data_IF_350792726472
#
_entry.id   IF_350792726472
#
_cell.length_a   1.000
_cell.length_b   1.000
_cell.length_c   1.000
_cell.angle_alpha   90.00
_cell.angle_beta   90.00
_cell.angle_gamma   90.00
#
_symmetry.space_group_name_H-M   'P 1'
#
loop_
_entity.id
_entity.type
_entity.pdbx_description
1 polymer ?
#
# COMPACT_ATOMS: atom_id res chain seq x y z
N UNK A 1 -15.43 12.73 0.21
CA UNK A 1 -15.33 11.34 1.05
C UNK A 1 -14.10 10.08 0.91
N UNK A 2 -13.27 10.44 1.71
CA UNK A 2 -12.09 9.43 1.61
C UNK A 2 -12.22 7.86 1.13
N UNK A 3 -11.52 7.47 -0.15
CA UNK A 3 -11.95 6.10 -0.83
C UNK A 3 -11.29 5.03 0.32
N UNK A 4 -11.84 4.36 -0.29
CA UNK A 4 -11.39 2.76 1.00
C UNK A 4 -10.47 2.19 0.76
N UNK A 5 -9.19 2.83 0.81
CA UNK A 5 -8.15 2.60 0.89
C UNK A 5 -7.86 1.41 1.92
N UNK A 6 -7.38 0.86 2.03
CA UNK A 6 -6.61 -0.41 3.06
C UNK A 6 -5.86 0.30 3.84
N UNK A 7 -4.90 1.83 3.62
CA UNK A 7 -4.58 2.42 4.60
C UNK A 7 -4.92 3.50 5.30
N UNK A 8 -6.50 3.74 4.48
CA UNK A 8 -7.18 4.55 5.12
C UNK A 8 -7.96 4.45 6.52
N UNK A 9 -8.00 5.85 7.47
CA UNK A 9 -8.86 5.15 8.64
C UNK A 9 -8.26 4.63 9.58
N UNK A 10 -8.66 4.70 10.64
CA UNK A 10 -7.77 4.08 11.75
C UNK A 10 -7.04 2.44 11.65
N UNK A 11 -5.95 2.32 10.79
CA UNK A 11 -5.51 1.44 9.99
C UNK A 11 -4.15 1.39 10.90
N UNK A 12 -3.77 -0.22 10.83
CA UNK A 12 -2.26 -0.73 11.69
C UNK A 12 -1.89 -1.63 10.52
N UNK A 13 -0.63 -2.50 10.74
CA UNK A 13 -0.02 -3.39 9.73
C UNK A 13 -0.39 -4.34 9.80
N UNK A 14 -1.91 -4.94 10.94
CA UNK A 14 -2.26 -5.95 10.99
C UNK A 14 -3.57 -5.61 9.82
N UNK A 15 -4.34 -4.42 9.96
CA UNK A 15 -5.22 -4.31 8.73
C UNK A 15 -5.26 -5.00 7.26
N UNK A 16 -3.62 -4.14 6.95
CA UNK A 16 -3.59 -4.13 5.91
C UNK A 16 -2.84 -5.41 5.83
N UNK A 17 -2.41 -6.09 6.65
CA UNK A 17 -2.38 -7.87 6.16
C UNK A 17 -3.52 -8.47 5.92
N UNK A 18 -4.70 -8.24 6.94
CA UNK A 18 -6.03 -8.75 6.99
C UNK A 18 -6.78 -8.30 5.33
N UNK A 19 -6.09 -7.60 5.22
CA UNK A 19 -6.58 -7.10 3.91
C UNK A 19 -6.29 -7.59 2.08
N UNK A 20 -4.74 -8.06 2.66
CA UNK A 20 -4.24 -9.12 2.00
C UNK A 20 -4.35 -10.38 2.01
N UNK A 21 -5.04 -10.81 2.96
CA UNK A 21 -5.50 -12.05 3.41
C UNK A 21 -6.77 -12.32 2.93
N UNK A 22 -7.37 -11.77 2.64
CA UNK A 22 -9.34 -11.43 2.28
C UNK A 22 -8.92 -11.58 0.84
N UNK A 23 -7.98 -10.86 0.10
CA UNK A 23 -8.16 -10.73 -1.10
C UNK A 23 -6.70 -12.21 -1.83
N UNK A 24 -6.43 -12.77 -0.86
CA UNK A 24 -5.52 -13.98 -1.51
C UNK A 24 -4.52 -13.22 -1.98
N UNK A 25 -3.82 -12.33 -1.61
CA UNK A 25 -2.56 -12.03 -2.17
C UNK A 25 -1.16 -12.43 -1.19
N UNK A 26 -0.82 -13.03 -2.54
CA UNK A 26 0.68 -13.81 -2.34
C UNK A 26 2.08 -12.54 -2.18
N UNK A 27 3.01 -13.11 -1.46
CA UNK A 27 3.80 -11.92 -1.40
C UNK A 27 4.23 -11.03 -2.74
N UNK A 28 4.31 -11.60 -3.82
CA UNK A 28 4.70 -10.29 -5.13
C UNK A 28 3.59 -10.25 -5.49
N UNK A 29 2.17 -10.44 -5.07
CA UNK A 29 1.45 -9.76 -5.59
C UNK A 29 1.12 -8.64 -4.34
N UNK A 30 1.72 -8.43 -3.03
CA UNK A 30 1.38 -7.59 -2.16
C UNK A 30 2.48 -6.24 -2.93
N UNK A 31 3.81 -6.78 -3.33
CA UNK A 31 4.86 -6.11 -3.45
C UNK A 31 4.20 -5.03 -4.92
N UNK A 32 3.84 -6.20 -6.04
CA UNK A 32 3.06 -5.43 -6.90
C UNK A 32 1.88 -4.36 -6.42
N UNK A 33 1.20 -4.49 -5.02
CA UNK A 33 0.00 -3.61 -4.79
C UNK A 33 0.65 -2.61 -4.04
N UNK A 34 1.76 -2.59 -3.71
CA UNK A 34 2.76 -1.87 -2.82
C UNK A 34 3.36 -0.90 -3.86
N UNK A 35 3.79 -1.39 -5.11
CA UNK A 35 4.60 -0.67 -6.06
C UNK A 35 3.46 0.07 -6.51
N UNK A 36 2.57 -0.36 -7.11
CA UNK A 36 0.96 0.65 -7.93
C UNK A 36 0.83 1.80 -7.05
N UNK A 37 0.68 1.72 -5.40
CA UNK A 37 1.05 2.67 -4.87
C UNK A 37 1.87 3.86 -4.87
N UNK A 38 2.82 3.41 -4.53
CA UNK A 38 4.44 4.18 -4.54
C UNK A 38 4.51 5.06 -5.82
N UNK A 39 4.40 4.26 -6.95
CA UNK A 39 4.08 5.11 -8.05
C UNK A 39 3.52 6.16 -8.70
N UNK A 40 2.22 5.89 -7.94
CA UNK A 40 0.69 6.71 -8.06
C UNK A 40 1.78 7.84 -7.05
N UNK A 41 1.90 7.73 -6.02
CA UNK A 41 2.52 9.22 -5.01
C UNK A 41 3.30 9.62 -5.46
N UNK A 42 4.39 8.60 -6.05
CA UNK A 42 5.54 9.72 -6.33
C UNK A 42 5.22 10.46 -7.89
N UNK A 43 4.41 9.87 -8.65
CA UNK A 43 4.17 10.56 -9.78
C UNK A 43 2.95 12.36 -9.46
N UNK A 44 2.46 11.74 -8.43
CA UNK A 44 1.57 12.94 -7.73
C UNK A 44 2.50 13.98 -7.49
N UNK A 45 3.90 13.69 -6.74
CA UNK A 45 4.82 14.60 -6.15
C UNK A 45 5.64 14.76 -7.27
N UNK A 46 6.11 14.33 -8.38
CA UNK A 46 7.03 14.75 -9.18
C UNK A 46 6.22 15.42 -10.09
N UNK A 47 4.81 15.78 -10.21
CA UNK A 47 4.20 16.22 -10.83
C UNK A 47 3.51 17.84 -10.41
N UNK A 48 3.95 17.63 -9.35
CA UNK A 48 3.70 19.15 -8.39
C UNK A 48 4.55 19.86 -7.98
N UNK A 49 5.22 21.49 -8.49
CA UNK A 49 6.50 21.62 -8.18
C UNK A 49 7.02 22.34 -6.92
N UNK A 50 6.31 22.21 -6.05
CA UNK A 50 6.17 22.59 -4.42
C UNK A 50 6.18 21.35 -3.66
N UNK A 51 5.67 20.10 -4.48
CA UNK A 51 5.58 19.07 -3.09
C UNK A 51 7.08 18.38 -3.79
N UNK A 52 7.44 18.31 -5.52
CA UNK A 52 8.63 17.86 -5.93
C UNK A 52 9.55 18.62 -4.80
N UNK A 53 9.74 19.90 -4.88
CA UNK A 53 10.96 20.61 -4.37
C UNK A 53 10.92 20.24 -2.31
N UNK A 54 9.73 19.96 -1.98
CA UNK A 54 9.72 19.47 -0.63
C UNK A 54 9.54 18.00 -0.10
N UNK A 55 9.22 17.03 -0.86
CA UNK A 55 9.01 15.88 -0.90
C UNK A 55 9.69 15.00 -2.08
N UNK A 56 10.29 15.12 -2.98
CA UNK A 56 10.79 14.15 -3.94
C UNK A 56 12.27 13.99 -3.66
N UNK A 57 12.89 14.09 -2.34
CA UNK A 57 13.81 13.28 -2.29
C UNK A 57 13.28 12.00 -0.75
N UNK A 58 12.46 12.31 -0.98
CA UNK A 58 12.07 11.08 0.09
C UNK A 58 11.19 9.66 -0.79
N UNK A 59 11.23 9.81 -2.31
CA UNK A 59 11.32 9.02 -3.14
C UNK A 59 12.31 8.94 -4.37
N UNK A 60 13.11 8.93 -3.40
CA UNK A 60 14.38 8.80 -4.20
C UNK A 60 15.15 6.94 -4.06
N UNK A 61 14.90 6.34 -3.05
CA UNK A 61 14.87 4.85 -2.99
C UNK A 61 13.22 4.32 -2.99
N UNK A 62 13.33 3.16 -3.49
CA UNK A 62 12.34 2.50 -2.95
C UNK A 62 12.64 1.05 -1.89
N UNK A 63 11.77 0.69 -1.05
CA UNK A 63 9.89 1.29 -0.66
C UNK A 63 10.66 2.52 -0.47
N UNK A 64 9.47 3.76 -0.42
CA UNK A 64 9.19 4.36 0.68
C UNK A 64 9.25 4.01 2.17
N UNK A 65 9.52 5.20 3.11
CA UNK A 65 9.50 5.22 4.54
C UNK A 65 10.44 4.33 5.42
N UNK A 66 10.70 4.00 6.48
CA UNK A 66 11.55 4.13 7.37
C UNK A 66 11.72 3.01 7.71
N UNK A 67 10.66 1.97 7.76
CA UNK A 67 10.38 0.27 7.86
C UNK A 67 10.71 -0.21 6.30
N UNK A 68 11.38 0.52 5.23
CA UNK A 68 11.94 -0.04 3.79
C UNK A 68 13.14 -0.73 3.66
N UNK A 69 13.51 -0.93 4.94
CA UNK A 69 15.33 -1.25 5.12
C UNK A 69 15.64 -2.75 5.97
N UNK A 70 14.51 -2.47 7.14
CA UNK A 70 14.88 -2.91 8.05
C UNK A 70 14.03 -4.64 8.32
N UNK A 71 14.59 -5.61 7.67
CA UNK A 71 14.19 -6.78 7.67
C UNK A 71 13.74 -7.28 9.45
N UNK A 72 12.99 -7.09 10.42
CA UNK A 72 13.03 -6.95 11.66
C UNK A 72 11.95 -7.91 11.84
N UNK A 73 12.43 -9.30 11.68
CA UNK A 73 11.66 -10.66 12.15
C UNK A 73 10.13 -10.35 11.36
N UNK A 74 9.76 -9.80 10.19
CA UNK A 74 8.78 -10.00 9.52
C UNK A 74 8.55 -10.45 8.41
N UNK A 75 9.25 -11.69 7.67
CA UNK A 75 8.97 -12.01 6.43
C UNK A 75 8.27 -12.17 5.62
N UNK A 76 7.15 -11.73 6.38
CA UNK A 76 6.02 -11.79 5.33
C UNK A 76 5.00 -10.29 5.62
N UNK A 77 5.44 -9.55 6.67
CA UNK A 77 4.89 -8.51 6.71
C UNK A 77 5.36 -6.88 6.42
N UNK A 78 6.49 -7.39 5.81
CA UNK A 78 7.09 -6.35 5.03
C UNK A 78 6.14 -5.46 3.72
N UNK A 79 5.58 -6.11 2.84
CA UNK A 79 4.57 -5.24 2.56
C UNK A 79 3.47 -4.37 3.08
N UNK A 80 3.03 -5.27 3.94
CA UNK A 80 2.13 -4.51 5.11
C UNK A 80 2.92 -3.13 5.70
N UNK A 81 3.65 -3.22 6.34
CA UNK A 81 4.49 -2.14 7.12
C UNK A 81 5.16 -1.00 6.44
N UNK A 82 5.80 -1.50 5.35
CA UNK A 82 5.80 -0.34 4.27
C UNK A 82 4.42 0.31 3.75
N UNK A 83 3.58 -0.11 3.44
CA UNK A 83 2.32 0.01 3.21
C UNK A 83 2.04 1.37 3.88
N UNK A 84 1.97 0.77 5.43
CA UNK A 84 1.30 2.08 6.37
C UNK A 84 1.78 3.11 6.38
N UNK A 85 3.80 2.74 5.82
CA UNK A 85 4.39 4.29 5.81
C UNK A 85 4.10 5.22 5.11
N UNK A 86 3.66 4.28 3.49
CA UNK A 86 3.74 5.35 2.48
C UNK A 86 2.15 5.83 2.51
N UNK A 87 0.99 4.91 3.28
CA UNK A 87 -0.12 5.60 2.99
C UNK A 87 -0.63 6.81 3.91
N UNK A 88 0.01 6.70 5.48
CA UNK A 88 0.11 7.89 6.10
C UNK A 88 0.91 9.01 5.29
N UNK A 89 1.59 8.94 4.49
CA UNK A 89 2.12 9.60 3.71
C UNK A 89 1.16 10.38 2.55
N UNK A 90 0.48 9.62 1.65
CA UNK A 90 -1.09 9.54 0.82
C UNK A 90 -2.04 10.33 1.73
N UNK A 91 -2.15 9.63 2.99
CA UNK A 91 -3.69 10.46 3.44
C UNK A 91 -3.34 11.61 3.94
N UNK A 92 -2.24 12.33 4.77
CA UNK A 92 -1.59 13.20 5.45
C UNK A 92 -1.07 14.28 3.90
N UNK A 93 -1.05 13.93 3.03
CA UNK A 93 -0.27 15.08 2.41
C UNK A 93 -1.08 15.01 0.94
N UNK A 94 -1.31 14.01 -0.01
CA UNK A 94 -1.71 13.96 -0.93
C UNK A 94 -3.09 13.96 -1.08
N UNK A 95 -4.12 13.20 -0.72
CA UNK A 95 -5.43 13.54 -0.67
C UNK A 95 -6.39 14.22 -0.63
N UNK A 96 -5.79 15.39 0.43
CA UNK A 96 -6.07 16.55 0.84
C UNK A 96 -6.34 17.83 -0.48
N UNK A 97 -5.36 16.97 -1.36
CA UNK A 97 -4.85 18.32 -2.65
C UNK A 97 -5.62 17.55 -3.87
N UNK A 98 -6.33 16.19 -3.86
CA UNK A 98 -7.29 15.87 -4.57
C UNK A 98 -8.55 16.44 -4.81
N UNK A 99 -9.45 16.74 -6.20
CA UNK A 99 -10.51 17.18 -6.61
C UNK A 99 -11.59 16.01 -5.97
N UNK A 100 -12.49 16.11 -5.86
CA UNK A 100 -13.80 15.00 -5.80
C UNK A 100 -13.77 13.85 -6.99
N UNK A 101 -13.63 14.22 -8.25
CA UNK A 101 -13.48 13.64 -9.54
C UNK A 101 -12.28 12.67 -9.55
N UNK A 102 -10.98 13.31 -8.89
CA UNK A 102 -9.69 12.97 -9.08
C UNK A 102 -9.81 11.67 -7.79
N UNK A 103 -10.68 11.78 -7.14
CA UNK A 103 -10.94 10.78 -5.99
C UNK A 103 -11.23 9.55 -6.38
N UNK A 104 -12.84 9.74 -7.05
CA UNK A 104 -13.36 8.89 -7.34
C UNK A 104 -12.61 8.24 -8.58
N UNK A 105 -11.85 9.15 -9.93
CA UNK A 105 -10.93 8.53 -10.46
C UNK A 105 -10.23 7.25 -9.65
N UNK A 106 -9.33 7.81 -8.74
CA UNK A 106 -8.77 6.93 -8.35
C UNK A 106 -8.88 5.73 -7.55
N UNK A 107 -9.97 6.01 -7.25
CA UNK A 107 -11.61 4.90 -6.68
C UNK A 107 -11.45 4.02 -7.28
N UNK A 108 -12.02 4.03 -8.72
CA UNK A 108 -12.27 3.18 -9.72
C UNK A 108 -10.61 2.62 -10.18
N UNK A 109 -9.66 3.31 -10.37
CA UNK A 109 -8.20 2.60 -10.73
C UNK A 109 -7.83 1.82 -9.84
N UNK A 110 -7.92 2.30 -8.26
CA UNK A 110 -7.66 1.04 -7.42
C UNK A 110 -8.42 -0.15 -7.53
N UNK A 111 -9.55 0.05 -7.52
CA UNK A 111 -10.42 -1.46 -7.82
C UNK A 111 -10.36 -1.94 -9.39
N UNK A 112 -10.46 -1.78 -10.42
CA UNK A 112 -9.81 -2.57 -11.37
C UNK A 112 -8.28 -2.87 -11.53
N UNK A 113 -7.60 -2.07 -10.67
CA UNK A 113 -6.51 -2.90 -10.46
C UNK A 113 -6.71 -3.91 -8.96
N UNK A 114 -6.90 -3.75 -7.92
CA UNK A 114 -7.55 -4.90 -6.74
C UNK A 114 -7.83 -6.16 -7.54
N UNK A 115 -9.01 -5.92 -8.61
CA UNK A 115 -9.54 -7.16 -9.26
C UNK A 115 -8.78 -7.82 -10.32
N UNK A 116 -7.86 -7.63 -10.86
CA UNK A 116 -6.75 -7.88 -11.88
C UNK A 116 -5.88 -8.58 -10.97
N UNK A 117 -5.58 -8.22 -9.59
CA UNK A 117 -4.85 -8.97 -8.64
C UNK A 117 -5.43 -10.23 -8.02
N UNK A 118 -6.48 -10.04 -7.46
CA UNK A 118 -7.49 -11.02 -7.44
C UNK A 118 -7.67 -12.12 -8.51
N UNK A 119 -7.49 -11.91 -9.77
CA UNK A 119 -8.10 -13.24 -10.74
C UNK A 119 -6.16 -13.53 -10.86
N UNK A 120 -4.94 -12.99 -10.87
CA UNK A 120 -3.77 -13.75 -10.60
C UNK A 120 -3.93 -14.54 -9.27
N UNK A 121 -4.54 -14.10 -8.07
CA UNK A 121 -4.54 -14.81 -6.72
C UNK A 121 -4.87 -16.01 -7.07
N UNK A 122 -5.67 -16.22 -7.83
CA UNK A 122 -6.67 -17.46 -8.27
C UNK A 122 -5.85 -18.57 -9.63
N UNK A 123 -4.84 -18.09 -10.22
CA UNK A 123 -4.27 -18.97 -10.83
C UNK A 123 -2.70 -19.43 -9.52
N UNK A 124 -2.09 -18.46 -8.91
CA UNK A 124 -1.17 -18.74 -7.61
C UNK A 124 -1.41 -18.03 -6.58
N UNK A 125 -2.61 -19.04 -5.84
CA UNK A 125 -2.87 -18.43 -4.10
C UNK A 125 -1.78 -18.15 -3.46
N UNK A 126 -2.07 -17.78 -2.24
CA UNK A 126 -1.24 -17.77 -1.41
C UNK A 126 -1.05 -18.71 -0.67
N UNK A 127 0.28 -19.32 -0.05
CA UNK A 127 0.37 -20.56 0.78
C UNK A 127 -0.44 -20.28 1.77
N UNK A 128 -1.24 -21.41 2.58
CA UNK A 128 -2.02 -21.46 3.89
C UNK A 128 -1.20 -20.96 4.97
N UNK A 129 -2.24 -19.86 5.75
CA UNK A 129 -1.97 -19.58 6.72
C UNK A 129 -1.39 -20.43 7.67
N UNK A 130 0.19 -20.53 8.17
CA UNK A 130 0.45 -20.88 9.36
C UNK A 130 -0.48 -21.52 10.71
N UNK A 131 -0.78 -22.57 11.32
CA UNK A 131 -1.88 -22.65 12.21
C UNK A 131 -1.32 -21.66 13.80
N UNK A 132 -0.43 -20.76 13.83
CA UNK A 132 -0.34 -20.04 14.91
C UNK A 132 -0.20 -18.46 13.96
N UNK A 133 -0.67 -17.73 13.94
CA UNK A 133 -1.43 -16.69 13.12
C UNK A 133 -0.14 -15.82 13.31
N UNK A 134 0.01 -15.15 12.22
CA UNK A 134 1.89 -14.13 11.58
C UNK A 134 2.30 -13.23 12.95
N UNK A 135 0.86 -12.56 13.78
CA UNK A 135 1.03 -11.36 14.68
C UNK A 135 0.83 -11.67 15.79
N UNK A 136 0.68 -12.73 16.00
CA UNK A 136 0.31 -13.43 17.75
C UNK A 136 1.66 -13.29 18.43
N UNK A 137 1.83 -12.17 19.29
CA UNK A 137 3.14 -12.50 20.16
C UNK A 137 2.87 -13.05 20.92
N UNK A 138 3.52 -13.79 21.74
CA UNK A 138 3.53 -14.34 22.97
C UNK A 138 3.71 -13.77 24.18
#
# INVERSE_FOLDING_TARGET
MSGHFPFSGNTNRVSVFGFYDRHNLNTTMQEKYYKWWYDWAKNFVMNDPDLSAVKGYEFKNYPYGQHSHTDFHLRQGLWATTLIDLGGFITGTLFGKMSDDAMHKLDEDHHHFLHKLEEEAKQNPRPASPEIGWFRHF
#
